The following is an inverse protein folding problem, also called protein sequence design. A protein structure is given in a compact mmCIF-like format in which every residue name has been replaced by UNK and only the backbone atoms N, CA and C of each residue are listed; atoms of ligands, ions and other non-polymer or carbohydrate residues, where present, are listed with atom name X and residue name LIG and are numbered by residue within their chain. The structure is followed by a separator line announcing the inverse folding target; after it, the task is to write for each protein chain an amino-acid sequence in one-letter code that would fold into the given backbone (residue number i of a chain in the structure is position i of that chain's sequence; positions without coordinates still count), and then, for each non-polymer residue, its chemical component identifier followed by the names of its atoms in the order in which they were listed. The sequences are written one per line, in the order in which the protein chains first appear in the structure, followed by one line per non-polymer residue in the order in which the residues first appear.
data_IF_411429592671
#
_entry.id   IF_411429592671
#
_cell.length_a   1.000
_cell.length_b   1.000
_cell.length_c   1.000
_cell.angle_alpha   90.00
_cell.angle_beta   90.00
_cell.angle_gamma   90.00
#
_symmetry.space_group_name_H-M   'P 1'
#
loop_
_entity.id
_entity.type
_entity.pdbx_description
1 polymer ?
#
# COMPACT_ATOMS: atom_id res chain seq x y z
N UNK A 1 9.43 38.40 17.70
CA UNK A 1 10.69 38.18 17.78
C UNK A 1 10.83 36.54 17.50
N UNK A 2 11.38 36.47 15.50
CA UNK A 2 11.57 35.19 14.92
C UNK A 2 12.14 34.71 15.62
N UNK A 3 12.64 33.22 15.97
CA UNK A 3 14.08 32.79 16.73
C UNK A 3 14.95 33.21 15.44
N UNK A 4 16.27 33.34 16.17
CA UNK A 4 17.15 33.66 14.64
C UNK A 4 17.31 32.12 14.39
N UNK A 5 17.16 30.79 14.58
CA UNK A 5 17.29 29.87 13.71
C UNK A 5 16.57 29.45 12.63
N UNK A 6 15.11 30.65 12.60
CA UNK A 6 14.58 30.23 11.33
C UNK A 6 15.36 31.22 10.19
N UNK A 7 15.69 32.33 10.75
CA UNK A 7 16.58 33.01 9.18
C UNK A 7 17.36 32.42 8.21
N UNK A 8 17.99 31.19 9.15
CA UNK A 8 19.20 30.53 8.50
C UNK A 8 18.43 29.65 7.04
N UNK A 9 17.35 29.40 6.88
CA UNK A 9 16.69 28.40 5.77
C UNK A 9 15.68 29.51 4.86
N UNK A 10 16.31 29.79 3.64
CA UNK A 10 15.75 30.36 2.98
C UNK A 10 14.73 30.30 1.89
N UNK A 11 14.59 28.55 2.23
CA UNK A 11 13.86 28.22 1.11
C UNK A 11 12.68 27.00 2.13
N UNK A 12 12.25 27.62 3.03
CA UNK A 12 11.12 27.31 3.78
C UNK A 12 9.40 26.91 2.68
N UNK A 13 8.93 25.86 2.93
CA UNK A 13 7.73 26.16 2.29
C UNK A 13 6.46 24.90 3.42
N UNK A 14 5.47 25.55 3.45
CA UNK A 14 4.47 24.59 4.17
C UNK A 14 3.52 23.96 3.43
N UNK A 15 3.67 22.66 4.26
CA UNK A 15 3.37 21.01 3.64
C UNK A 15 2.71 20.64 4.33
N UNK A 16 2.04 19.37 3.97
CA UNK A 16 1.13 18.71 5.07
C UNK A 16 1.83 17.11 4.26
N UNK A 17 1.61 16.12 5.87
CA UNK A 17 1.64 15.09 5.95
C UNK A 17 1.14 14.00 5.84
N UNK A 18 -0.09 14.08 5.13
CA UNK A 18 -1.35 12.89 5.09
C UNK A 18 -2.35 13.96 5.50
N UNK A 19 -2.66 13.98 6.58
CA UNK A 19 -3.38 15.03 6.96
C UNK A 19 -3.41 16.73 6.49
N UNK A 20 -4.16 17.05 6.16
CA UNK A 20 -4.67 18.72 5.47
C UNK A 20 -4.50 19.62 6.60
N UNK A 21 -5.12 18.97 7.86
CA UNK A 21 -5.12 19.90 9.13
C UNK A 21 -3.77 20.23 10.00
N UNK A 22 -3.31 19.40 9.72
CA UNK A 22 -1.55 19.46 10.52
C UNK A 22 -0.85 19.95 9.45
N UNK A 23 -0.06 21.50 9.42
CA UNK A 23 0.69 22.08 8.81
C UNK A 23 1.94 22.23 9.07
N UNK A 24 3.03 21.78 8.32
CA UNK A 24 4.28 21.20 8.85
C UNK A 24 5.52 22.43 7.89
N UNK A 25 6.27 23.20 8.41
CA UNK A 25 7.47 23.43 7.79
C UNK A 25 8.76 22.96 7.20
N UNK A 26 9.18 22.91 6.30
CA UNK A 26 9.92 21.86 5.30
C UNK A 26 10.52 22.78 4.35
N UNK A 27 12.10 22.48 4.02
CA UNK A 27 13.14 22.88 3.10
C UNK A 27 12.28 22.84 2.03
N UNK A 28 12.28 23.63 0.70
CA UNK A 28 11.41 22.66 -0.67
C UNK A 28 12.35 21.67 -1.03
N UNK A 29 13.42 21.55 -0.81
CA UNK A 29 14.61 20.33 -0.91
C UNK A 29 14.07 19.47 -0.80
N UNK A 30 13.28 19.32 0.86
CA UNK A 30 12.64 18.16 1.61
C UNK A 30 11.54 17.85 0.86
N UNK A 31 10.88 18.63 0.87
CA UNK A 31 9.64 18.14 0.26
C UNK A 31 9.34 18.07 -1.18
N UNK A 32 10.37 18.36 -1.84
CA UNK A 32 10.62 18.05 -3.22
C UNK A 32 11.10 16.63 -3.26
N UNK A 33 12.35 16.20 -2.29
CA UNK A 33 12.50 14.79 -2.59
C UNK A 33 11.84 13.52 -1.73
N UNK A 34 10.68 14.07 -1.42
CA UNK A 34 9.40 13.42 -1.49
C UNK A 34 7.86 13.41 -1.53
N UNK A 35 7.63 13.83 -2.75
CA UNK A 35 6.59 14.86 -3.51
C UNK A 35 5.23 13.61 -2.65
N UNK A 36 5.59 12.47 -1.94
CA UNK A 36 4.79 11.52 -1.73
C UNK A 36 4.16 11.30 -0.04
N UNK A 37 5.17 11.89 0.51
CA UNK A 37 4.99 11.73 2.04
C UNK A 37 4.81 13.32 2.07
N UNK A 38 5.03 14.34 1.79
CA UNK A 38 4.63 16.08 1.62
C UNK A 38 4.17 16.33 0.46
N UNK A 39 2.53 16.72 1.11
CA UNK A 39 1.82 17.50 -0.04
C UNK A 39 1.68 19.37 0.32
N UNK A 40 1.60 19.24 -1.11
CA UNK A 40 1.78 21.31 -0.79
C UNK A 40 0.29 21.32 -0.64
N UNK A 41 0.10 22.34 0.17
CA UNK A 41 -1.40 23.12 -0.13
C UNK A 41 -1.73 23.38 -1.29
N UNK A 42 -3.01 23.17 -1.96
CA UNK A 42 -3.53 23.67 -3.16
C UNK A 42 -3.68 24.95 -3.18
N UNK A 43 -3.51 26.28 -3.95
CA UNK A 43 -4.13 27.39 -4.24
C UNK A 43 -5.66 27.26 -4.60
N UNK A 44 -6.10 28.50 -4.36
CA UNK A 44 -7.40 28.66 -4.60
C UNK A 44 -8.17 28.18 -5.37
N UNK A 45 -7.15 28.33 -6.51
CA UNK A 45 -7.68 27.66 -8.12
C UNK A 45 -7.77 25.89 -8.28
N UNK A 46 -6.72 25.65 -7.32
CA UNK A 46 -6.54 23.91 -7.33
C UNK A 46 -7.87 23.03 -6.52
N UNK A 47 -8.55 24.02 -5.81
CA UNK A 47 -9.67 23.68 -4.44
C UNK A 47 -10.76 23.49 -5.51
N UNK A 48 -11.28 24.41 -6.05
CA UNK A 48 -11.87 24.63 -7.43
C UNK A 48 -12.27 23.13 -7.95
N UNK A 49 -11.57 22.87 -8.72
CA UNK A 49 -10.97 21.22 -9.31
C UNK A 49 -11.04 19.97 -8.69
N UNK A 50 -11.20 20.36 -7.05
CA UNK A 50 -10.78 18.64 -6.16
C UNK A 50 -12.57 18.57 -5.50
N UNK A 51 -13.54 19.33 -5.56
CA UNK A 51 -14.79 19.49 -4.68
C UNK A 51 -15.32 18.57 -5.51
N UNK A 52 -14.89 18.43 -7.00
CA UNK A 52 -15.86 17.26 -8.01
C UNK A 52 -15.43 15.99 -7.97
N UNK A 53 -14.38 15.68 -6.73
CA UNK A 53 -13.90 14.22 -7.09
C UNK A 53 -15.45 13.10 -6.47
N UNK A 54 -16.17 12.80 -6.98
CA UNK A 54 -16.39 11.12 -7.38
C UNK A 54 -15.85 10.04 -7.17
N UNK A 55 -16.14 8.79 -6.51
CA UNK A 55 -16.15 7.63 -7.10
C UNK A 55 -15.11 7.88 -7.66
N UNK A 56 -13.55 7.71 -7.05
CA UNK A 56 -12.52 7.23 -7.68
C UNK A 56 -12.26 6.19 -8.74
N UNK A 57 -12.80 6.79 -10.62
CA UNK A 57 -12.14 5.96 -11.60
C UNK A 57 -11.25 5.41 -12.02
N UNK A 58 -11.09 4.58 -11.09
CA UNK A 58 -9.39 4.01 -11.09
C UNK A 58 -9.64 2.05 -11.15
N UNK A 59 -9.26 1.94 -12.29
CA UNK A 59 -9.63 0.53 -12.96
C UNK A 59 -8.04 -0.21 -12.88
N UNK A 60 -7.84 -1.16 -12.35
CA UNK A 60 -6.63 -2.49 -12.60
C UNK A 60 -6.73 -2.54 -14.02
N UNK A 61 -5.98 -2.42 -14.76
CA UNK A 61 -5.49 -2.74 -16.27
C UNK A 61 -4.72 -4.12 -16.20
N UNK A 62 -3.86 -4.21 -15.55
CA UNK A 62 -2.99 -5.40 -15.72
C UNK A 62 -3.33 -6.40 -14.63
N UNK A 63 -3.56 -7.65 -15.01
CA UNK A 63 -3.56 -9.00 -13.64
C UNK A 63 -2.48 -8.93 -12.73
N UNK A 64 -1.50 -8.36 -12.70
CA UNK A 64 -0.58 -7.87 -11.46
C UNK A 64 -0.86 -7.13 -10.80
N UNK A 65 -1.63 -6.13 -10.77
CA UNK A 65 -2.34 -5.28 -10.17
C UNK A 65 -3.38 -5.59 -9.19
N UNK A 66 -4.13 -6.56 -10.14
CA UNK A 66 -5.11 -7.28 -9.55
C UNK A 66 -4.77 -8.29 -8.31
N UNK A 67 -3.68 -9.17 -8.72
CA UNK A 67 -3.25 -10.23 -7.26
C UNK A 67 -2.01 -9.12 -6.52
N UNK A 68 -1.77 -7.94 -7.00
CA UNK A 68 -1.08 -7.40 -5.70
C UNK A 68 -2.37 -6.84 -4.78
N UNK A 69 -3.23 -6.28 -4.94
CA UNK A 69 -4.25 -5.92 -4.39
C UNK A 69 -4.77 -6.75 -3.75
N UNK A 70 -5.51 -8.13 -4.26
CA UNK A 70 -5.81 -9.14 -3.64
C UNK A 70 -4.85 -10.01 -2.44
N UNK A 71 -3.54 -9.68 -2.78
CA UNK A 71 -2.23 -10.17 -1.54
C UNK A 71 -2.50 -9.09 -0.86
N UNK A 72 -2.69 -7.66 -1.00
CA UNK A 72 -2.85 -6.95 0.25
C UNK A 72 -4.13 -6.92 1.24
N UNK A 73 -5.16 -6.80 0.52
CA UNK A 73 -6.46 -6.85 1.29
C UNK A 73 -7.06 -8.36 1.61
N UNK A 74 -6.41 -9.83 1.18
CA UNK A 74 -6.79 -10.56 1.81
C UNK A 74 -5.27 -11.23 2.43
N UNK A 75 -5.16 -11.62 3.68
CA UNK A 75 -4.19 -12.30 4.62
C UNK A 75 -4.08 -13.64 5.19
N UNK A 76 -3.77 -14.71 4.71
CA UNK A 76 -3.99 -15.96 5.11
C UNK A 76 -3.39 -16.51 6.28
N UNK A 77 -2.77 -15.30 6.80
CA UNK A 77 -1.74 -15.88 8.11
C UNK A 77 -2.22 -14.37 8.81
N UNK A 78 -1.77 -14.83 10.42
CA UNK A 78 -2.32 -13.78 11.90
C UNK A 78 -1.32 -11.99 11.25
N UNK A 79 -1.78 -11.33 11.32
CA UNK A 79 -1.67 -10.51 11.12
C UNK A 79 -0.77 -9.61 13.01
N UNK A 80 0.32 -8.68 13.13
CA UNK A 80 0.63 -7.91 14.04
C UNK A 80 0.23 -6.86 14.05
N UNK A 81 -1.42 -6.54 12.68
CA UNK A 81 -1.47 -5.14 12.94
C UNK A 81 -3.13 -5.21 12.85
N UNK A 82 -4.20 -5.48 13.60
CA UNK A 82 -5.63 -5.74 13.93
C UNK A 82 -6.02 -3.97 13.72
N UNK A 83 -5.04 -2.91 13.76
CA UNK A 83 -5.26 -1.52 13.31
C UNK A 83 -6.31 -1.20 12.17
N UNK A 84 -5.56 -2.37 11.25
CA UNK A 84 -5.66 -2.09 9.59
C UNK A 84 -6.39 -3.24 8.94
N UNK A 85 -6.47 -4.53 10.06
CA UNK A 85 -6.89 -5.72 9.20
C UNK A 85 -8.21 -6.10 10.23
N UNK A 86 -9.33 -6.81 9.95
CA UNK A 86 -10.38 -7.53 10.74
C UNK A 86 -10.51 -8.86 10.36
N UNK A 87 -10.23 -10.14 11.37
CA UNK A 87 -10.48 -11.18 11.15
C UNK A 87 -11.79 -11.33 10.57
N UNK A 88 -12.34 -11.97 9.54
CA UNK A 88 -13.66 -12.32 9.01
C UNK A 88 -14.13 -13.29 8.02
N UNK A 89 -14.75 -14.18 8.27
CA UNK A 89 -15.04 -15.10 7.45
C UNK A 89 -15.62 -14.67 5.83
N UNK A 90 -14.70 -15.09 4.77
CA UNK A 90 -14.71 -14.43 3.43
C UNK A 90 -14.97 -15.45 2.19
N UNK A 91 -16.00 -15.34 1.76
CA UNK A 91 -16.76 -16.42 0.53
C UNK A 91 -16.00 -15.80 -0.48
N UNK A 92 -15.80 -16.70 -1.87
CA UNK A 92 -15.21 -16.67 -3.09
C UNK A 92 -16.00 -15.44 -3.95
N UNK A 93 -17.18 -15.98 -3.48
CA UNK A 93 -17.92 -14.45 -3.96
C UNK A 93 -17.79 -12.88 -3.18
N UNK A 94 -17.97 -13.13 -2.47
CA UNK A 94 -17.21 -11.36 -1.27
C UNK A 94 -16.34 -11.31 -2.35
N UNK A 95 -14.89 -11.62 -2.68
CA UNK A 95 -13.41 -11.28 -3.05
C UNK A 95 -13.76 -11.12 -4.27
N UNK A 96 -14.44 -11.55 -5.49
CA UNK A 96 -14.93 -11.64 -6.58
C UNK A 96 -15.55 -10.22 -6.64
N UNK A 97 -16.83 -9.88 -6.44
CA UNK A 97 -17.69 -8.49 -6.04
C UNK A 97 -16.82 -7.38 -5.50
N UNK A 98 -15.76 -7.53 -4.71
CA UNK A 98 -15.45 -6.58 -4.23
C UNK A 98 -14.29 -6.54 -5.56
N UNK A 99 -13.75 -7.48 -6.10
CA UNK A 99 -12.47 -7.24 -7.50
C UNK A 99 -13.47 -6.52 -8.41
N UNK A 100 -14.48 -7.24 -8.78
CA UNK A 100 -14.92 -6.31 -9.71
C UNK A 100 -15.84 -4.55 -9.66
N UNK A 101 -15.49 -4.19 -8.70
CA UNK A 101 -15.36 -2.81 -8.30
C UNK A 101 -14.29 -1.76 -8.91
N UNK A 102 -13.34 -2.54 -8.84
CA UNK A 102 -11.88 -2.02 -9.78
C UNK A 102 -11.21 -2.88 -10.80
N UNK A 103 -12.09 -3.61 -11.50
CA UNK A 103 -11.94 -3.75 -12.64
C UNK A 103 -12.68 -4.49 -13.66
N UNK A 104 -12.74 -3.70 -14.87
CA UNK A 104 -13.43 -4.71 -15.56
C UNK A 104 -12.68 -6.34 -16.08
N UNK A 105 -11.74 -7.01 -16.26
CA UNK A 105 -10.80 -7.87 -16.44
C UNK A 105 -11.97 -9.20 -16.31
N UNK A 106 -12.82 -9.28 -15.55
CA UNK A 106 -13.63 -10.16 -15.50
C UNK A 106 -15.07 -9.99 -15.96
N UNK A 107 -15.17 -8.74 -16.26
CA UNK A 107 -16.83 -8.98 -17.05
C UNK A 107 -17.14 -10.04 -17.84
N UNK A 108 -18.30 -10.40 -17.84
CA UNK A 108 -18.88 -11.67 -18.47
C UNK A 108 -18.52 -13.31 -17.94
N UNK A 109 -17.55 -13.33 -17.14
CA UNK A 109 -16.87 -14.06 -16.38
C UNK A 109 -17.41 -14.68 -15.28
N UNK A 110 -17.84 -16.05 -15.08
CA UNK A 110 -18.45 -16.35 -13.98
C UNK A 110 -17.38 -16.32 -12.99
N UNK A 111 -18.33 -16.41 -11.74
CA UNK A 111 -17.11 -16.90 -10.44
C UNK A 111 -16.09 -18.11 -10.46
N UNK A 112 -16.58 -19.15 -11.02
CA UNK A 112 -15.90 -20.24 -11.37
C UNK A 112 -14.41 -20.02 -12.05
N UNK A 113 -14.90 -19.35 -13.45
CA UNK A 113 -13.77 -18.16 -13.89
C UNK A 113 -12.94 -17.66 -12.82
N UNK A 114 -13.06 -16.65 -12.41
CA UNK A 114 -12.50 -16.14 -11.02
C UNK A 114 -11.42 -16.80 -10.76
N UNK A 115 -11.99 -17.82 -9.56
CA UNK A 115 -11.55 -18.52 -8.90
C UNK A 115 -10.33 -19.49 -9.80
N UNK A 116 -10.73 -20.28 -10.22
CA UNK A 116 -9.41 -20.80 -11.58
C UNK A 116 -8.54 -19.74 -11.46
N UNK A 117 -8.67 -18.67 -11.93
CA UNK A 117 -7.51 -17.38 -12.39
C UNK A 117 -6.97 -17.15 -10.96
N UNK A 118 -7.30 -17.00 -10.51
CA UNK A 118 -6.60 -16.79 -8.91
C UNK A 118 -5.42 -17.91 -8.19
N UNK A 119 -6.43 -19.01 -8.54
CA UNK A 119 -5.35 -20.15 -8.74
C UNK A 119 -3.77 -20.57 -9.53
N UNK A 120 -4.29 -20.19 -10.44
CA UNK A 120 -3.16 -20.10 -11.91
C UNK A 120 -2.27 -18.75 -11.30
N UNK A 121 -2.63 -18.15 -11.22
CA UNK A 121 -1.68 -16.62 -10.45
C UNK A 121 -1.19 -17.52 -9.05
N UNK A 122 -1.57 -17.93 -8.37
CA UNK A 122 -1.63 -18.48 -7.09
C UNK A 122 -0.94 -17.15 -5.94
N UNK A 123 -2.57 -16.56 -6.03
CA UNK A 123 -2.92 -15.64 -4.89
C UNK A 123 -3.01 -16.03 -3.34
N UNK A 124 -2.25 -15.40 -2.86
CA UNK A 124 -1.60 -16.01 -1.51
C UNK A 124 -3.30 -16.27 -0.74
N UNK A 125 -4.20 -15.66 -0.31
CA UNK A 125 -5.19 -16.55 0.58
C UNK A 125 -6.20 -17.76 -0.10
N UNK A 126 -5.49 -18.13 -1.52
CA UNK A 126 -5.73 -19.58 -2.23
C UNK A 126 -5.07 -20.72 -0.96
N UNK A 127 -3.85 -20.45 -0.39
CA UNK A 127 -2.77 -21.06 0.15
C UNK A 127 -3.60 -21.35 1.88
N UNK A 128 -4.81 -21.03 1.99
CA UNK A 128 -5.87 -21.31 3.16
C UNK A 128 -6.47 -22.78 2.93
N UNK A 129 -6.69 -22.91 4.29
CA UNK A 129 -7.50 -24.04 4.18
C UNK A 129 -8.89 -23.11 4.28
N UNK A 130 -9.86 -23.66 3.37
CA UNK A 130 -11.26 -23.37 3.06
C UNK A 130 -12.48 -24.42 4.05
N UNK A 131 -13.04 -24.02 5.07
CA UNK A 131 -13.70 -24.28 6.33
C UNK A 131 -14.74 -24.41 5.54
N UNK A 132 -15.01 -25.94 5.32
CA UNK A 132 -16.89 -26.16 5.25
C UNK A 132 -17.98 -26.18 6.17
N UNK A 133 -18.40 -25.18 6.53
CA UNK A 133 -19.09 -24.56 7.60
C UNK A 133 -20.47 -24.86 6.57
N UNK A 134 -21.69 -25.30 7.37
CA UNK A 134 -23.16 -25.38 6.86
C UNK A 134 -23.86 -24.05 7.12
N UNK A 135 -22.97 -22.72 6.41
CA UNK A 135 -24.19 -21.56 6.63
C UNK A 135 -24.86 -21.76 5.47
N UNK A 136 -26.38 -21.84 5.74
CA UNK A 136 -27.36 -21.96 4.77
C UNK A 136 -27.09 -20.01 4.07
N UNK A 137 -27.09 -19.81 2.47
CA UNK A 137 -27.47 -18.12 2.49
C UNK A 137 -28.36 -17.76 2.49
N UNK A 138 -29.30 -16.45 2.33
CA UNK A 138 -30.23 -16.30 2.77
C UNK A 138 -31.36 -17.55 1.55
N UNK A 139 -30.98 -18.14 0.69
CA UNK A 139 -31.45 -18.99 0.04
C UNK A 139 -31.45 -20.32 0.11
N UNK A 140 -30.60 -21.06 1.26
CA UNK A 140 -30.74 -22.28 1.80
C UNK A 140 -29.06 -22.90 1.01
N UNK A 141 -28.66 -22.08 0.01
CA UNK A 141 -27.45 -22.73 -0.37
C UNK A 141 -26.20 -22.90 0.58
N UNK A 142 -25.42 -24.71 0.39
CA UNK A 142 -24.15 -24.70 1.32
C UNK A 142 -23.14 -23.58 0.37
N UNK A 143 -22.35 -22.52 0.95
CA UNK A 143 -21.34 -21.93 0.84
C UNK A 143 -19.71 -22.40 1.33
N UNK A 144 -18.76 -21.95 1.14
CA UNK A 144 -17.84 -22.68 1.19
C UNK A 144 -16.71 -21.08 2.11
N UNK A 145 -15.92 -20.87 2.94
CA UNK A 145 -15.49 -19.74 3.65
C UNK A 145 -14.54 -19.78 3.83
N UNK A 146 -13.11 -18.91 3.68
CA UNK A 146 -12.35 -18.80 4.36
C UNK A 146 -12.03 -17.82 5.73
N UNK A 147 -11.28 -18.23 6.85
CA UNK A 147 -11.36 -17.03 7.78
C UNK A 147 -10.00 -16.17 7.42
N UNK A 148 -10.41 -14.93 7.21
CA UNK A 148 -8.93 -14.49 6.28
C UNK A 148 -8.64 -12.88 7.15
N UNK A 149 -7.67 -12.32 7.55
CA UNK A 149 -7.41 -11.18 8.02
C UNK A 149 -7.12 -10.35 6.45
N UNK A 150 -8.97 -9.80 7.07
CA UNK A 150 -9.20 -8.84 5.53
C UNK A 150 -9.19 -7.01 6.02
N UNK A 151 -8.59 -6.50 5.29
CA UNK A 151 -8.22 -5.07 5.19
C UNK A 151 -9.90 -4.42 5.43
N UNK A 152 -9.73 -3.32 6.04
CA UNK A 152 -10.54 -2.38 6.51
C UNK A 152 -11.14 -1.62 5.42
N UNK A 153 -12.82 -1.67 5.35
CA UNK A 153 -13.11 -0.77 3.88
C UNK A 153 -12.56 0.59 3.66
N UNK A 154 -12.35 1.51 4.66
CA UNK A 154 -11.68 2.65 4.67
C UNK A 154 -10.10 2.89 3.70
N UNK A 155 -9.62 1.76 3.83
CA UNK A 155 -8.44 1.51 3.47
C UNK A 155 -8.17 1.12 2.24
N UNK A 156 -9.92 0.51 1.44
CA UNK A 156 -9.53 -0.33 0.03
C UNK A 156 -9.17 0.96 -1.33
N UNK A 157 -9.53 2.32 -1.18
CA UNK A 157 -9.44 3.12 -1.87
C UNK A 157 -8.19 3.78 -2.16
N UNK A 158 -7.16 3.97 -0.91
CA UNK A 158 -5.70 4.27 -0.70
C UNK A 158 -5.33 3.20 -1.37
N UNK A 159 -5.64 2.05 -1.18
CA UNK A 159 -5.01 0.72 -1.30
C UNK A 159 -4.84 0.71 -3.27
N UNK A 160 -5.94 0.99 -3.67
CA UNK A 160 -6.26 0.81 -5.04
C UNK A 160 -5.31 2.37 -5.73
N UNK A 161 -5.49 3.55 -5.00
CA UNK A 161 -4.47 4.35 -5.71
C UNK A 161 -3.16 4.18 -5.37
N UNK A 162 -2.57 3.54 -4.67
CA UNK A 162 -1.45 2.81 -4.10
C UNK A 162 -0.72 2.76 -5.41
N UNK A 163 -1.14 1.12 -6.02
CA UNK A 163 -0.95 0.59 -7.06
C UNK A 163 -1.36 1.12 -8.20
N UNK A 164 -2.24 1.81 -8.54
CA UNK A 164 -2.59 1.95 -9.84
C UNK A 164 -1.82 3.29 -10.23
N UNK A 165 -1.44 4.35 -9.46
CA UNK A 165 -1.00 5.66 -9.35
C UNK A 165 0.16 5.96 -8.91
N UNK A 166 0.13 5.72 -7.90
CA UNK A 166 1.90 6.04 -6.74
C UNK A 166 2.69 5.55 -7.11
N UNK A 167 2.60 3.80 -7.02
CA UNK A 167 3.54 3.07 -7.46
C UNK A 167 3.99 2.96 -8.84
N UNK A 168 3.47 3.47 -9.74
CA UNK A 168 3.64 3.54 -11.53
C UNK A 168 4.47 5.01 -11.68
N UNK A 169 3.82 5.96 -11.15
CA UNK A 169 4.60 6.96 -10.84
C UNK A 169 6.44 6.76 -10.12
N UNK A 170 5.90 6.60 -9.05
CA UNK A 170 7.51 6.37 -8.41
C UNK A 170 8.52 5.62 -9.39
N UNK A 171 8.15 4.26 -9.39
CA UNK A 171 8.69 3.39 -10.34
C UNK A 171 9.58 4.24 -11.72
N UNK A 172 8.49 5.04 -12.35
CA UNK A 172 8.76 6.32 -13.43
C UNK A 172 9.76 7.24 -13.30
N UNK A 173 9.83 7.60 -11.70
CA UNK A 173 10.87 8.88 -11.31
C UNK A 173 12.24 7.76 -11.03
N UNK A 174 12.27 6.71 -10.52
CA UNK A 174 13.41 5.80 -10.16
C UNK A 174 14.16 5.49 -11.37
N UNK A 175 13.70 5.05 -12.26
CA UNK A 175 13.88 4.99 -13.62
C UNK A 175 14.71 6.15 -14.32
N UNK A 176 14.21 7.50 -14.21
CA UNK A 176 14.57 8.38 -14.52
C UNK A 176 15.64 8.89 -13.84
N UNK A 177 15.87 8.58 -12.87
CA UNK A 177 17.17 9.09 -12.19
C UNK A 177 18.39 8.03 -12.32
N UNK A 178 17.96 6.67 -12.48
CA UNK A 178 18.91 5.69 -13.04
C UNK A 178 19.37 5.93 -14.70
N UNK A 179 19.14 7.04 -15.23
CA UNK A 179 19.19 7.14 -16.58
C UNK A 179 20.28 8.31 -16.35
N UNK A 180 19.62 9.28 -15.69
CA UNK A 180 20.50 10.50 -15.08
C UNK A 180 22.27 10.07 -14.56
N UNK A 181 22.69 8.35 -14.09
CA UNK A 181 23.52 8.00 -13.99
C UNK A 181 23.57 8.25 -12.21
N UNK A 182 22.46 8.33 -11.31
CA UNK A 182 21.95 8.34 -10.03
C UNK A 182 21.90 6.85 -9.44
N UNK A 183 22.47 6.83 -8.60
CA UNK A 183 22.43 5.17 -7.60
C UNK A 183 21.45 5.55 -6.71
N UNK A 184 20.70 4.82 -6.61
CA UNK A 184 19.10 4.63 -5.88
C UNK A 184 19.20 3.84 -4.54
N UNK A 185 19.38 3.89 -3.52
CA UNK A 185 20.06 3.71 -2.45
C UNK A 185 18.29 3.74 -1.38
N UNK A 186 17.96 2.39 -1.51
CA UNK A 186 17.06 1.99 -0.67
C UNK A 186 17.56 2.11 1.01
N UNK A 187 16.78 2.25 2.17
CA UNK A 187 17.28 2.25 3.43
C UNK A 187 15.94 1.27 3.96
N UNK A 188 16.55 0.42 4.75
CA UNK A 188 15.37 -0.42 5.70
C UNK A 188 15.66 -0.96 6.87
N UNK A 189 15.15 0.00 7.96
CA UNK A 189 15.75 -0.53 9.23
C UNK A 189 13.92 -1.05 10.47
N UNK A 190 14.85 -1.72 11.65
CA UNK A 190 13.55 -1.69 12.73
C UNK A 190 13.99 -1.06 13.72
N UNK A 191 13.05 -0.67 14.73
CA UNK A 191 13.26 -0.01 15.93
C UNK A 191 13.50 -0.99 17.02
N UNK A 192 14.39 -1.16 18.16
CA UNK A 192 14.77 -1.76 18.87
C UNK A 192 13.46 -2.12 19.36
N UNK A 193 13.20 -3.79 20.42
CA UNK A 193 11.95 -4.05 20.42
C UNK A 193 12.15 -5.51 20.70
N UNK A 194 10.99 -6.51 21.62
CA UNK A 194 10.69 -7.59 22.15
C UNK A 194 11.37 -8.61 21.00
N UNK A 195 10.84 -8.35 20.30
CA UNK A 195 10.47 -9.05 18.76
C UNK A 195 11.55 -10.23 18.84
N UNK A 196 11.56 -11.47 18.48
CA UNK A 196 13.00 -12.53 18.25
C UNK A 196 13.60 -12.19 17.04
N UNK A 197 14.81 -12.41 17.57
CA UNK A 197 16.22 -11.79 16.37
C UNK A 197 15.37 -12.52 14.93
N UNK A 198 14.82 -14.08 14.73
CA UNK A 198 14.94 -14.40 13.56
C UNK A 198 13.28 -13.78 12.82
N UNK A 199 12.34 -13.39 13.68
CA UNK A 199 11.25 -13.02 13.16
C UNK A 199 11.33 -11.35 13.11
N UNK A 200 12.67 -10.61 13.42
CA UNK A 200 12.60 -9.33 13.31
C UNK A 200 13.81 -9.43 11.80
N UNK A 201 14.85 -10.16 11.38
CA UNK A 201 15.62 -10.82 10.41
C UNK A 201 14.41 -11.21 9.19
N UNK A 202 13.28 -11.44 9.60
CA UNK A 202 12.35 -11.80 8.31
C UNK A 202 11.41 -10.95 8.10
N UNK A 203 11.21 -9.68 9.02
CA UNK A 203 10.94 -8.56 8.60
C UNK A 203 11.15 -7.73 7.52
N UNK A 204 12.92 -7.41 8.28
CA UNK A 204 13.49 -6.52 7.34
C UNK A 204 13.52 -7.17 6.05
N UNK A 205 14.22 -8.63 5.79
CA UNK A 205 13.85 -8.93 4.40
C UNK A 205 12.43 -9.27 3.41
N UNK A 206 11.66 -8.83 4.41
CA UNK A 206 10.48 -7.98 3.30
C UNK A 206 10.50 -7.22 2.98
N UNK A 207 11.43 -6.33 3.61
CA UNK A 207 11.24 -4.63 3.48
C UNK A 207 12.37 -4.53 2.37
N UNK A 208 13.00 -5.19 2.22
CA UNK A 208 14.40 -5.14 1.60
C UNK A 208 13.93 -6.12 0.31
N UNK A 209 13.21 -6.61 0.60
CA UNK A 209 12.35 -7.56 -1.09
C UNK A 209 11.76 -6.39 -1.76
N UNK A 210 10.81 -5.44 -1.06
CA UNK A 210 9.91 -4.37 -1.39
C UNK A 210 10.71 -3.46 -2.17
N UNK A 211 11.87 -2.73 -1.49
CA UNK A 211 12.58 -2.08 -2.22
C UNK A 211 13.41 -2.05 -3.06
N UNK A 212 14.00 -3.90 -3.45
CA UNK A 212 14.48 -3.98 -4.67
C UNK A 212 12.97 -4.12 -5.29
N UNK A 213 12.23 -4.88 -5.67
CA UNK A 213 11.18 -5.46 -6.57
C UNK A 213 10.31 -5.01 -7.12
N UNK A 214 10.21 -3.88 -6.16
CA UNK A 214 8.48 -2.63 -6.06
C UNK A 214 9.30 -1.74 -6.04
N UNK A 215 9.75 -1.00 -5.74
CA UNK A 215 10.24 -0.02 -5.70
C UNK A 215 11.65 0.56 -6.76
N UNK A 216 12.46 -0.86 -6.93
CA UNK A 216 13.73 -0.60 -8.18
C UNK A 216 14.36 0.13 -7.71
N UNK A 217 15.02 0.30 -6.22
CA UNK A 217 16.76 0.44 -6.36
C UNK A 217 17.95 -0.31 -6.21
N UNK A 218 18.92 0.26 -6.26
CA UNK A 218 20.21 -0.42 -6.51
C UNK A 218 20.67 -0.94 -5.51
N UNK A 219 20.27 -0.50 -4.29
CA UNK A 219 21.49 -1.02 -2.90
C UNK A 219 20.47 -0.97 -2.08
N UNK A 220 20.32 -1.38 -1.31
CA UNK A 220 19.91 -1.49 0.05
C UNK A 220 20.53 -1.46 1.29
N UNK A 221 20.64 -0.34 2.13
CA UNK A 221 21.07 -0.10 3.46
C UNK A 221 20.31 -0.82 4.88
N UNK A 222 20.77 -1.60 5.73
CA UNK A 222 20.12 -2.38 6.59
C UNK A 222 20.49 -2.19 7.71
N UNK A 223 19.15 -1.74 9.25
CA UNK A 223 19.98 -1.54 10.22
C UNK A 223 18.42 -2.15 10.76
N UNK A 224 19.09 -3.55 11.74
CA UNK A 224 18.18 -4.33 12.34
C UNK A 224 17.82 -3.44 13.64
N UNK A 225 18.31 -2.93 14.40
CA UNK A 225 17.98 -2.87 16.20
C UNK A 225 18.47 -0.99 15.54
N UNK A 226 17.91 -0.12 14.93
CA UNK A 226 18.22 1.19 15.37
C UNK A 226 17.07 2.44 15.63
N UNK A 227 17.20 3.22 16.41
CA UNK A 227 16.37 4.46 17.38
C UNK A 227 16.56 5.70 16.01
N UNK A 228 15.58 6.17 15.96
CA UNK A 228 15.53 7.74 14.78
C UNK A 228 16.03 8.39 15.53
N UNK A 229 16.97 8.66 16.26
CA UNK A 229 18.06 9.85 16.53
C UNK A 229 19.79 8.76 16.18
N UNK A 230 19.54 7.85 16.23
CA UNK A 230 20.85 7.36 16.13
C UNK A 230 21.75 7.78 15.05
N UNK A 231 22.85 8.56 15.04
CA UNK A 231 23.77 8.87 14.38
C UNK A 231 24.35 7.53 12.90
N UNK A 232 24.66 7.93 12.01
CA UNK A 232 24.57 6.42 11.07
C UNK A 232 26.15 6.44 10.69
#
# INVERSE_FOLDING_TARGET
MIPEKVALYEDLEICHAGDSLQPLLFPHVRINSNPFDFCKYSSEADIVSQEIQEKINVNFMHDAQIVQFLNQVYVPTELWNESLYIKKKVSSKDIFSLVMLYTTRFDEKSLLSFIKWCNIKKVLYMNQEQERKVLKDQNGSKVRFQVLWALKNDYLNGTTLSITEHLPKYQAYVKNLKKNNFTVIGYARKSPGQVHQEVRVGLIQKMVNKLYNTLLVDKVFVSTSSRANDTI
#
